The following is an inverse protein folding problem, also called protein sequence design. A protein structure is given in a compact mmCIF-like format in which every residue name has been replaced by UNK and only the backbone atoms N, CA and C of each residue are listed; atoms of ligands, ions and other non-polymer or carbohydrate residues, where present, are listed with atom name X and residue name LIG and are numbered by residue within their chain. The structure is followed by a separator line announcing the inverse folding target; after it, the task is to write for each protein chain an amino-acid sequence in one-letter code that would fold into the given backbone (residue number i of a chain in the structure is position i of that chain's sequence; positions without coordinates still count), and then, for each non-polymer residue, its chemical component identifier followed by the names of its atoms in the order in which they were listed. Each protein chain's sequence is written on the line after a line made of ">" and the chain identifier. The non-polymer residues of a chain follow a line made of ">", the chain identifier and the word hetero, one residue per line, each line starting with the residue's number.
data_IF_547053926875
#
_entry.id   IF_547053926875
#
_cell.length_a   1.000
_cell.length_b   1.000
_cell.length_c   1.000
_cell.angle_alpha   90.00
_cell.angle_beta   90.00
_cell.angle_gamma   90.00
#
_symmetry.space_group_name_H-M   'P 1'
#
loop_
_entity.id
_entity.type
_entity.pdbx_description
1 polymer ?
#
# COMPACT_ATOMS: atom_id res chain seq x y z
N UNK A 1 11.86 -62.84 -29.38
CA UNK A 1 12.73 -61.76 -28.63
C UNK A 1 11.70 -60.14 -28.78
N UNK A 2 11.62 -59.85 -27.62
CA UNK A 2 10.82 -58.74 -27.41
C UNK A 2 10.85 -57.00 -27.78
N UNK A 3 9.91 -56.72 -28.50
CA UNK A 3 10.24 -55.34 -28.74
C UNK A 3 9.94 -54.50 -27.84
N UNK A 4 10.92 -53.91 -27.13
CA UNK A 4 10.56 -52.87 -25.93
C UNK A 4 10.51 -51.24 -26.46
N UNK A 5 9.18 -50.83 -26.20
CA UNK A 5 8.75 -49.26 -26.53
C UNK A 5 9.39 -48.55 -25.13
N UNK A 6 9.97 -47.50 -25.57
CA UNK A 6 10.72 -47.04 -25.13
C UNK A 6 9.40 -45.74 -24.58
N UNK A 7 9.51 -45.76 -22.80
CA UNK A 7 8.15 -44.93 -22.36
C UNK A 7 8.91 -43.32 -22.44
N UNK A 8 8.04 -42.56 -22.66
CA UNK A 8 8.11 -41.01 -22.89
C UNK A 8 8.15 -40.77 -20.97
N UNK A 9 9.12 -39.84 -20.82
CA UNK A 9 9.01 -39.11 -19.61
C UNK A 9 8.00 -38.33 -19.50
N UNK A 10 7.40 -38.93 -18.29
CA UNK A 10 5.86 -37.70 -17.54
C UNK A 10 6.43 -36.69 -16.67
N UNK A 11 7.25 -35.95 -17.66
CA UNK A 11 7.42 -34.81 -16.86
C UNK A 11 6.99 -33.41 -17.84
N UNK A 12 5.81 -33.28 -17.44
CA UNK A 12 4.86 -32.34 -17.43
C UNK A 12 5.09 -30.54 -17.33
N UNK A 13 6.42 -30.69 -17.06
CA UNK A 13 6.28 -28.93 -16.86
C UNK A 13 5.28 -27.93 -16.62
N UNK A 14 4.27 -28.08 -15.40
CA UNK A 14 3.65 -27.01 -14.88
C UNK A 14 4.31 -25.74 -15.56
N UNK A 15 2.99 -25.61 -16.48
CA UNK A 15 3.36 -24.17 -16.85
C UNK A 15 2.73 -22.87 -15.39
N UNK A 16 4.05 -22.58 -15.32
CA UNK A 16 4.36 -21.13 -14.35
C UNK A 16 3.59 -20.00 -15.10
N UNK A 17 1.87 -20.44 -14.59
CA UNK A 17 1.36 -19.05 -14.35
C UNK A 17 1.57 -17.64 -14.25
N UNK A 18 1.65 -17.14 -15.31
CA UNK A 18 1.88 -15.38 -15.31
C UNK A 18 1.30 -15.17 -13.84
N UNK A 19 1.12 -15.30 -12.82
CA UNK A 19 0.72 -14.50 -11.73
C UNK A 19 0.90 -12.77 -12.12
N UNK A 20 0.18 -12.54 -13.05
CA UNK A 20 0.34 -10.96 -13.49
C UNK A 20 -0.47 -10.29 -12.49
N UNK A 21 0.04 -9.50 -11.63
CA UNK A 21 -1.24 -8.60 -10.71
C UNK A 21 -2.11 -8.04 -11.48
N UNK A 22 -3.70 -8.01 -11.43
CA UNK A 22 -4.57 -7.67 -12.03
C UNK A 22 -4.10 -6.55 -12.28
N UNK A 23 -3.86 -5.85 -12.98
CA UNK A 23 -3.77 -4.12 -13.39
C UNK A 23 -4.40 -3.37 -12.26
N UNK A 24 -3.74 -2.71 -11.21
CA UNK A 24 -4.53 -1.73 -10.36
C UNK A 24 -4.98 -0.72 -11.39
N UNK A 25 -6.25 -0.60 -11.38
CA UNK A 25 -7.01 -0.09 -12.04
C UNK A 25 -6.62 1.41 -11.63
N UNK A 26 -5.62 2.13 -12.62
CA UNK A 26 -4.96 3.34 -12.58
C UNK A 26 -5.55 4.10 -11.43
N UNK A 27 -5.09 4.00 -10.58
CA UNK A 27 -5.18 4.56 -9.47
C UNK A 27 -5.50 6.11 -9.50
N UNK A 28 -7.23 6.38 -9.22
CA UNK A 28 -7.81 7.37 -10.61
C UNK A 28 -6.78 8.35 -10.07
N UNK A 29 -6.57 9.42 -11.52
CA UNK A 29 -5.87 10.38 -11.61
C UNK A 29 -6.81 11.29 -11.22
N UNK A 30 -6.72 11.46 -9.42
CA UNK A 30 -7.16 12.74 -8.32
C UNK A 30 -6.01 13.28 -8.63
N UNK A 31 -6.48 14.56 -9.15
CA UNK A 31 -5.43 16.10 -9.23
C UNK A 31 -4.59 15.87 -8.00
N UNK A 32 -3.60 16.14 -7.81
CA UNK A 32 -2.52 15.97 -6.68
C UNK A 32 -3.25 17.69 -5.86
N UNK A 33 -4.28 18.45 -6.46
CA UNK A 33 -4.17 19.65 -6.18
C UNK A 33 -5.55 19.48 -5.84
N UNK A 34 -6.63 18.58 -6.35
CA UNK A 34 -8.58 18.80 -5.36
C UNK A 34 -8.23 17.50 -4.56
N UNK A 35 -7.37 18.05 -3.64
CA UNK A 35 -7.81 17.53 -2.23
C UNK A 35 -9.53 18.38 -2.19
N UNK A 36 -10.41 17.68 -2.78
CA UNK A 36 -12.06 18.27 -3.20
C UNK A 36 -12.72 17.36 -2.08
N UNK A 37 -12.01 16.78 -0.74
CA UNK A 37 -13.37 16.54 0.59
C UNK A 37 -12.96 17.60 1.53
N UNK A 38 -14.55 17.80 2.00
CA UNK A 38 -14.25 18.76 2.85
C UNK A 38 -13.66 18.11 4.21
N UNK A 39 -12.73 18.21 4.56
CA UNK A 39 -11.79 18.01 5.42
C UNK A 39 -12.58 19.17 6.30
N UNK A 40 -12.30 18.11 7.62
CA UNK A 40 -12.77 19.13 8.93
C UNK A 40 -11.88 19.25 9.51
N UNK A 41 -11.94 19.92 10.55
CA UNK A 41 -10.79 20.68 10.99
C UNK A 41 -10.04 19.84 11.56
N UNK A 42 -10.35 18.70 11.94
CA UNK A 42 -8.96 17.72 12.69
C UNK A 42 -8.25 16.98 11.32
N UNK A 43 -9.24 16.97 10.18
CA UNK A 43 -8.12 16.47 8.81
C UNK A 43 -7.20 17.78 8.49
N UNK A 44 -7.30 18.72 8.71
CA UNK A 44 -6.64 19.85 8.48
C UNK A 44 -5.40 19.99 9.22
N UNK A 45 -5.80 19.49 10.80
CA UNK A 45 -4.76 19.55 11.66
C UNK A 45 -3.75 18.80 11.35
N UNK A 46 -3.98 17.46 10.94
CA UNK A 46 -3.53 16.29 10.49
C UNK A 46 -2.23 16.52 9.55
N UNK A 47 -2.83 17.27 8.51
CA UNK A 47 -1.87 17.23 7.17
C UNK A 47 -0.90 18.33 7.92
N UNK A 48 -1.21 19.13 8.24
CA UNK A 48 -0.10 20.33 8.66
C UNK A 48 0.73 19.63 9.71
N UNK A 49 -0.12 18.93 10.55
CA UNK A 49 1.48 17.88 11.48
C UNK A 49 2.51 17.10 10.56
N UNK A 50 2.13 16.67 9.79
CA UNK A 50 2.26 16.06 8.71
C UNK A 50 3.43 16.38 7.99
N UNK A 51 2.91 17.62 7.44
CA UNK A 51 4.16 18.68 6.58
C UNK A 51 4.89 19.18 7.67
N UNK A 52 5.01 19.72 8.74
CA UNK A 52 6.06 19.67 9.49
C UNK A 52 6.86 18.55 10.23
N UNK A 53 6.33 17.64 10.24
CA UNK A 53 7.17 16.39 10.49
C UNK A 53 7.52 15.83 9.07
N UNK A 54 7.67 15.95 7.82
CA UNK A 54 8.26 15.78 6.29
C UNK A 54 9.16 16.87 6.13
N UNK A 55 9.35 18.24 6.86
CA UNK A 55 9.80 19.17 6.94
C UNK A 55 10.90 18.98 7.95
N UNK A 56 11.02 18.52 9.10
CA UNK A 56 11.88 17.60 10.28
C UNK A 56 12.87 16.58 9.62
N UNK A 57 12.30 16.13 9.31
CA UNK A 57 12.16 14.32 8.91
C UNK A 57 12.93 14.38 7.43
N UNK A 58 13.50 15.15 6.84
CA UNK A 58 13.79 15.05 5.72
C UNK A 58 13.71 14.12 4.65
N UNK A 59 12.59 13.21 4.85
CA UNK A 59 11.97 11.93 4.32
C UNK A 59 10.25 12.51 3.73
N UNK A 60 10.58 11.97 2.54
CA UNK A 60 9.03 12.42 1.50
C UNK A 60 7.75 11.76 1.77
N UNK A 61 8.38 10.34 2.83
CA UNK A 61 7.24 9.49 2.85
C UNK A 61 7.59 8.91 4.23
N UNK A 62 6.89 9.80 5.24
CA UNK A 62 6.63 9.14 6.49
C UNK A 62 6.60 7.44 6.44
N UNK A 63 7.08 6.76 7.86
CA UNK A 63 6.49 5.15 8.16
C UNK A 63 5.33 5.39 8.92
N UNK A 64 4.47 4.35 8.42
CA UNK A 64 3.28 4.24 9.18
C UNK A 64 3.54 4.22 11.05
N UNK A 65 4.75 4.27 11.40
CA UNK A 65 5.26 4.50 12.82
C UNK A 65 5.10 5.71 12.80
N UNK A 66 5.76 6.69 12.36
CA UNK A 66 6.24 8.31 12.42
C UNK A 66 4.71 8.68 12.19
N UNK A 67 3.76 8.69 11.30
CA UNK A 67 2.44 8.86 11.51
C UNK A 67 1.54 8.21 12.75
N UNK A 68 1.84 7.28 13.29
CA UNK A 68 0.70 6.96 14.83
C UNK A 68 1.49 8.25 15.53
N UNK A 69 2.94 8.50 15.94
CA UNK A 69 3.47 9.46 16.62
C UNK A 69 2.93 11.02 16.45
N UNK A 70 2.84 11.16 15.45
CA UNK A 70 2.21 12.35 15.27
C UNK A 70 0.86 12.71 15.23
N UNK A 71 -0.10 11.57 15.34
CA UNK A 71 -1.54 11.26 15.19
C UNK A 71 -1.62 11.54 17.26
N UNK A 72 -0.63 10.72 18.04
CA UNK A 72 -0.53 10.54 19.00
C UNK A 72 -0.02 12.37 19.60
N UNK A 73 0.66 12.85 19.09
CA UNK A 73 1.11 14.03 19.26
C UNK A 73 -0.49 15.57 19.49
N UNK A 74 -0.82 15.04 18.33
CA UNK A 74 -2.20 16.40 18.36
C UNK A 74 -3.02 15.40 19.52
N UNK A 75 -2.91 14.33 20.16
CA UNK A 75 -3.99 14.17 21.28
C UNK A 75 -5.05 12.97 20.83
N UNK A 76 -5.26 13.01 19.27
CA UNK A 76 -6.04 11.88 19.23
C UNK A 76 -5.54 10.48 19.92
N UNK A 77 -6.47 9.40 20.30
CA UNK A 77 -6.31 8.82 21.04
C UNK A 77 -7.39 7.31 20.46
N UNK A 78 -7.13 6.20 20.50
CA UNK A 78 -7.80 5.14 19.71
C UNK A 78 -8.96 5.08 20.89
N UNK A 79 -9.96 5.21 20.56
CA UNK A 79 -11.57 4.54 21.10
C UNK A 79 -12.01 3.29 21.23
N UNK A 80 -11.25 3.02 22.49
CA UNK A 80 -11.74 1.85 22.42
C UNK A 80 -12.62 1.47 22.51
N UNK A 81 -13.76 0.97 21.54
CA UNK A 81 -14.79 0.68 21.46
C UNK A 81 -15.38 -0.25 22.38
N UNK A 82 -16.29 0.08 23.45
CA UNK A 82 -16.94 -0.53 24.37
C UNK A 82 -17.72 -1.18 23.78
#
# INVERSE_FOLDING_TARGET
>A
MSATLPQAPRFARRAVGTCHPPKAGRRRKIDPTTCERDYGPEELDFMRAIEAYKRSSGRQFPTCSEILEVVHALGYRRADLA
#
